data_IF_402859699131
#
_entry.id   IF_402859699131
#
_cell.length_a   1.000
_cell.length_b   1.000
_cell.length_c   1.000
_cell.angle_alpha   90.00
_cell.angle_beta   90.00
_cell.angle_gamma   90.00
#
_symmetry.space_group_name_H-M   'P 1'
#
loop_
_entity.id
_entity.type
_entity.pdbx_description
1 polymer ?
#
# COMPACT_ATOMS: atom_id res chain seq x y z
N UNK A 1 8.96 13.74 -22.91
CA UNK A 1 8.66 13.37 -21.35
C UNK A 1 7.56 14.42 -21.41
N UNK A 2 7.13 13.69 -20.26
CA UNK A 2 6.02 15.20 -20.44
C UNK A 2 6.56 16.74 -19.11
N UNK A 3 5.68 17.34 -19.46
CA UNK A 3 6.36 18.76 -18.55
C UNK A 3 6.35 18.54 -17.44
N UNK A 4 7.76 18.76 -16.46
CA UNK A 4 7.49 19.01 -14.55
C UNK A 4 8.21 17.26 -14.25
N UNK A 5 8.18 16.50 -15.39
CA UNK A 5 8.64 15.18 -14.88
C UNK A 5 10.13 15.29 -14.71
N UNK A 6 11.16 14.86 -13.55
CA UNK A 6 11.98 15.22 -12.85
C UNK A 6 12.74 14.22 -13.58
N UNK A 7 14.34 14.73 -13.63
CA UNK A 7 15.42 14.23 -14.23
C UNK A 7 15.88 12.90 -13.32
N UNK A 8 15.44 12.70 -12.27
CA UNK A 8 15.73 11.54 -11.42
C UNK A 8 14.43 10.95 -10.74
N UNK A 9 13.77 10.37 -10.80
CA UNK A 9 12.79 9.42 -10.17
C UNK A 9 12.90 8.96 -8.80
N UNK A 10 12.36 9.14 -7.52
CA UNK A 10 12.54 8.83 -6.31
C UNK A 10 12.38 7.26 -6.36
N UNK A 11 13.01 6.36 -5.67
CA UNK A 11 12.89 5.31 -5.32
C UNK A 11 11.61 4.84 -4.36
N UNK A 12 10.54 3.96 -4.89
CA UNK A 12 9.57 3.94 -4.16
C UNK A 12 9.35 3.43 -2.55
N UNK A 13 8.70 3.69 -1.82
CA UNK A 13 9.06 3.14 -0.29
C UNK A 13 8.31 1.65 -0.25
N UNK A 14 7.38 1.89 -1.21
CA UNK A 14 6.54 0.15 -1.03
C UNK A 14 6.73 -0.45 -2.68
N UNK A 15 6.21 -1.65 -1.97
CA UNK A 15 6.58 -2.95 -3.12
C UNK A 15 5.46 -3.33 -3.72
N UNK A 16 5.44 -4.33 -4.50
CA UNK A 16 4.14 -4.84 -4.90
C UNK A 16 4.57 -5.94 -3.72
N UNK A 17 3.52 -6.59 -3.17
CA UNK A 17 2.93 -7.47 -2.20
C UNK A 17 3.49 -7.28 -0.38
N UNK A 18 3.99 -5.96 -0.54
CA UNK A 18 3.41 -4.93 0.50
C UNK A 18 2.40 -4.83 1.16
N UNK A 19 2.00 -5.33 2.21
CA UNK A 19 0.84 -5.01 2.86
C UNK A 19 0.84 -3.71 3.68
N UNK A 20 -0.07 -2.93 3.44
CA UNK A 20 -0.42 -1.67 3.91
C UNK A 20 -1.52 -1.24 4.61
N UNK A 21 -1.61 -0.21 5.25
CA UNK A 21 -2.62 0.92 5.13
C UNK A 21 -3.12 2.05 5.14
N UNK A 22 -4.29 2.65 4.73
CA UNK A 22 -4.38 3.96 4.60
C UNK A 22 -4.18 4.54 5.71
N UNK A 23 -3.99 6.03 5.84
CA UNK A 23 -3.77 6.87 7.08
C UNK A 23 -4.93 7.98 7.13
N UNK A 24 -4.98 8.73 8.42
CA UNK A 24 -4.57 9.04 9.98
C UNK A 24 -4.78 7.48 10.50
N UNK A 25 -3.85 6.69 11.16
CA UNK A 25 -3.93 5.42 11.56
C UNK A 25 -4.64 5.92 13.46
N UNK A 26 -5.74 4.96 13.39
CA UNK A 26 -6.45 3.45 12.48
C UNK A 26 -7.05 3.28 11.59
N UNK A 27 -6.64 3.06 10.16
CA UNK A 27 -7.61 3.25 9.38
C UNK A 27 -8.17 1.26 9.34
N UNK A 28 -9.20 1.48 9.12
CA UNK A 28 -9.67 0.01 8.75
C UNK A 28 -9.76 -0.58 7.70
N UNK A 29 -9.07 0.35 6.57
CA UNK A 29 -8.75 -0.01 5.44
C UNK A 29 -7.55 -0.34 5.16
N UNK A 30 -7.46 -1.82 4.75
CA UNK A 30 -6.23 -2.03 4.37
C UNK A 30 -5.85 -3.33 2.82
N UNK A 31 -4.68 -3.32 2.65
CA UNK A 31 -4.77 -4.37 1.26
C UNK A 31 -3.30 -4.81 1.31
N UNK A 32 -3.04 -4.95 -0.18
CA UNK A 32 -1.89 -5.50 -0.67
C UNK A 32 -1.30 -4.69 -1.56
N UNK A 33 -0.24 -3.72 -2.06
CA UNK A 33 0.13 -3.76 -2.97
C UNK A 33 0.50 -4.40 -4.29
N UNK A 34 -0.16 -3.97 -5.48
CA UNK A 34 -0.59 -4.52 -6.87
C UNK A 34 0.13 -4.12 -8.03
N UNK A 35 0.81 -3.24 -7.83
CA UNK A 35 1.22 -2.03 -8.90
C UNK A 35 1.56 -0.87 -8.32
N UNK A 36 2.38 -0.58 -9.04
CA UNK A 36 3.00 1.17 -8.65
C UNK A 36 2.85 1.90 -10.04
N UNK A 37 3.04 3.13 -10.21
CA UNK A 37 2.90 4.44 -10.69
C UNK A 37 3.95 5.44 -10.34
N UNK A 38 4.28 5.89 -11.34
CA UNK A 38 4.75 7.61 -10.92
C UNK A 38 4.28 8.43 -11.78
N UNK A 39 3.32 9.57 -11.34
CA UNK A 39 2.08 10.21 -11.88
C UNK A 39 1.94 11.67 -11.16
N UNK A 40 1.25 12.56 -12.14
CA UNK A 40 1.30 13.74 -11.68
C UNK A 40 0.46 13.82 -10.59
N UNK A 41 0.34 14.47 -9.33
CA UNK A 41 -0.10 14.33 -7.92
C UNK A 41 -0.35 16.26 -8.10
N UNK A 42 -1.53 16.36 -8.89
CA UNK A 42 -2.38 17.98 -8.90
C UNK A 42 -2.36 18.27 -7.74
N UNK A 43 -2.87 17.68 -6.53
CA UNK A 43 -2.58 18.20 -5.24
C UNK A 43 -1.37 18.22 -4.40
N UNK A 44 -0.13 18.17 -4.70
CA UNK A 44 0.98 18.13 -4.00
C UNK A 44 1.70 18.90 -5.50
N UNK A 45 1.30 19.80 -6.59
CA UNK A 45 2.00 20.30 -7.31
C UNK A 45 3.03 19.63 -7.99
N UNK A 46 3.61 18.30 -8.25
CA UNK A 46 4.56 17.72 -8.21
C UNK A 46 4.48 16.06 -8.66
N UNK A 47 5.36 15.10 -9.40
CA UNK A 47 5.22 14.00 -9.32
C UNK A 47 5.44 13.09 -7.92
N UNK A 48 4.56 12.07 -7.82
CA UNK A 48 4.88 11.34 -6.96
C UNK A 48 4.45 9.75 -6.97
N UNK A 49 4.57 9.00 -6.14
CA UNK A 49 4.48 7.38 -6.19
C UNK A 49 2.69 7.06 -6.10
N UNK A 50 2.11 6.53 -6.73
CA UNK A 50 0.93 5.90 -6.89
C UNK A 50 0.71 4.32 -6.77
N UNK A 51 0.28 4.02 -6.04
CA UNK A 51 -0.22 2.62 -5.82
C UNK A 51 -1.89 1.90 -5.65
N UNK A 52 -1.84 0.69 -6.67
CA UNK A 52 -3.11 0.37 -7.22
C UNK A 52 -2.83 -1.01 -5.52
N UNK A 53 -3.73 -1.05 -4.69
CA UNK A 53 -4.11 -1.66 -3.60
C UNK A 53 -5.38 -2.76 -3.75
N UNK A 54 -4.70 -4.52 -3.85
CA UNK A 54 -5.60 -5.34 -3.66
C UNK A 54 -6.18 -5.05 -2.25
N UNK A 55 -7.66 -4.24 -1.65
CA UNK A 55 -8.11 -4.64 -0.94
C UNK A 55 -8.63 -5.96 -0.01
N UNK A 56 -8.11 -6.06 1.30
CA UNK A 56 -8.02 -7.24 2.18
C UNK A 56 -10.10 -7.61 1.94
N UNK A 57 -10.53 -9.05 2.29
CA UNK A 57 -11.83 -9.06 2.20
C UNK A 57 -12.24 -8.61 3.74
N UNK A 58 -11.53 -8.19 4.17
CA UNK A 58 -11.60 -8.16 6.34
C UNK A 58 -11.95 -6.29 6.22
N UNK A 59 -11.63 -5.68 4.70
CA UNK A 59 -11.53 -3.99 5.16
C UNK A 59 -12.88 -4.19 4.75
N UNK A 60 -13.35 -3.04 5.61
CA UNK A 60 -14.55 -2.19 5.58
C UNK A 60 -15.42 -1.80 3.62
N UNK A 61 -14.11 -1.34 3.04
CA UNK A 61 -14.53 -1.24 1.75
C UNK A 61 -14.42 -1.79 1.01
N UNK A 62 -14.14 -3.44 1.03
CA UNK A 62 -14.29 -4.37 0.28
C UNK A 62 -15.36 -4.44 0.10
N UNK A 63 -16.92 -4.31 0.44
CA UNK A 63 -18.02 -4.65 0.54
C UNK A 63 -18.55 -3.42 -0.89
N UNK A 64 -17.83 -2.33 -1.46
CA UNK A 64 -17.78 -1.41 -2.90
C UNK A 64 -16.93 -1.53 -3.55
N UNK A 65 -15.32 -1.99 -3.39
CA UNK A 65 -14.72 -2.30 -4.12
C UNK A 65 -13.65 -3.33 -3.81
N UNK A 66 -13.03 -4.20 -4.90
CA UNK A 66 -11.88 -4.74 -4.40
C UNK A 66 -10.53 -4.02 -4.89
N UNK A 67 -10.63 -2.97 -5.44
CA UNK A 67 -9.62 -2.59 -5.47
C UNK A 67 -9.76 -1.17 -5.46
N UNK A 68 -8.66 -0.61 -4.85
CA UNK A 68 -8.26 0.66 -4.62
C UNK A 68 -7.13 1.32 -5.03
N UNK A 69 -7.11 3.01 -5.26
CA UNK A 69 -6.16 3.33 -5.69
C UNK A 69 -5.34 4.94 -4.73
N UNK A 70 -4.01 4.85 -4.39
CA UNK A 70 -3.94 5.80 -3.04
C UNK A 70 -2.47 6.42 -2.88
N UNK A 71 -2.02 7.63 -2.86
CA UNK A 71 -0.75 8.12 -3.10
C UNK A 71 0.40 7.72 -1.69
N UNK A 72 1.45 7.77 -2.09
CA UNK A 72 2.83 6.61 -1.16
C UNK A 72 2.28 7.28 0.20
N UNK A 73 2.30 9.21 0.44
CA UNK A 73 2.15 9.42 1.30
C UNK A 73 0.60 9.43 2.30
N UNK A 74 -0.09 8.83 1.48
CA UNK A 74 -1.53 8.27 2.42
C UNK A 74 -1.46 7.21 2.67
N UNK A 75 -0.27 6.26 2.83
CA UNK A 75 0.07 4.57 2.96
C UNK A 75 0.62 4.69 4.22
N UNK A 76 0.78 3.43 4.89
CA UNK A 76 1.71 3.23 5.95
C UNK A 76 1.37 1.70 5.96
N UNK A 77 3.14 1.08 5.87
CA UNK A 77 3.69 -0.33 6.04
C UNK A 77 2.85 -0.58 7.30
N UNK A 78 2.24 -1.69 6.85
CA UNK A 78 1.35 -2.54 7.90
C UNK A 78 2.45 -3.68 7.96
N UNK A 79 3.21 -3.58 9.22
CA UNK A 79 4.04 -4.78 9.30
C UNK A 79 3.47 -5.92 9.52
N UNK A 80 3.93 -6.83 8.56
CA UNK A 80 3.97 -8.50 8.59
C UNK A 80 3.84 -8.86 9.84
N UNK A 81 3.24 -8.90 11.09
CA UNK A 81 3.50 -9.82 12.10
C UNK A 81 3.83 -11.00 11.88
N UNK A 82 5.11 -11.92 11.83
CA UNK A 82 5.81 -12.93 11.46
C UNK A 82 5.13 -13.78 12.04
N UNK A 83 3.69 -14.37 11.44
CA UNK A 83 3.13 -15.78 12.47
C UNK A 83 4.49 -17.00 12.22
N UNK A 84 4.93 -16.31 13.81
CA UNK A 84 5.94 -17.63 14.32
C UNK A 84 4.77 -18.88 15.20
N UNK A 85 4.28 -20.15 14.15
CA UNK A 85 3.81 -20.82 14.34
C UNK A 85 4.73 -21.76 15.01
N UNK A 86 4.41 -21.55 16.42
CA UNK A 86 5.51 -22.46 17.24
C UNK A 86 3.92 -23.82 17.43
N UNK A 87 4.84 -24.71 16.28
CA UNK A 87 4.06 -26.36 16.28
C UNK A 87 4.61 -26.47 17.99
N UNK A 88 3.44 -26.50 18.91
CA UNK A 88 3.78 -27.21 20.07
C UNK A 88 3.75 -29.06 19.96
N UNK A 89 4.87 -29.67 19.94
CA UNK A 89 5.11 -30.97 19.47
C UNK A 89 4.57 -31.44 20.88
N UNK A 90 3.36 -31.98 21.02
CA UNK A 90 2.82 -32.46 22.15
C UNK A 90 3.81 -33.74 22.82
N UNK A 91 3.68 -33.69 23.89
CA UNK A 91 4.94 -34.72 25.01
C UNK A 91 3.84 -35.92 24.97
N UNK A 92 4.44 -37.47 24.64
CA UNK A 92 4.15 -38.39 24.96
C UNK A 92 5.62 -39.28 25.90
#
# INVERSE_FOLDING_TARGET
MPEGFPHQIPQPKLRIGDRVSWRPLPSQDFGTVTGLQYAPAEHLKSWAWRYLIWLDPQSPSFAWTCTDTAWEADLELLATAQRNTTIEVGQE
#
